data_IF_341779657349
#
_entry.id   IF_341779657349
#
_cell.length_a   1.000
_cell.length_b   1.000
_cell.length_c   1.000
_cell.angle_alpha   90.00
_cell.angle_beta   90.00
_cell.angle_gamma   90.00
#
_symmetry.space_group_name_H-M   'P 1'
#
loop_
_entity.id
_entity.type
_entity.pdbx_description
1 polymer ?
#
# COMPACT_ATOMS: atom_id res chain seq x y z
N UNK A 1 -7.94 3.85 -7.67
CA UNK A 1 -8.56 5.11 -9.22
C UNK A 1 -8.01 5.44 -9.67
N UNK A 2 -6.67 5.32 -9.65
CA UNK A 2 -5.61 5.74 -10.82
C UNK A 2 -6.22 4.72 -12.25
N UNK A 3 -6.02 3.54 -12.02
CA UNK A 3 -6.78 2.57 -13.02
C UNK A 3 -8.29 2.92 -13.38
N UNK A 4 -9.14 4.07 -12.45
CA UNK A 4 -10.39 3.78 -13.20
C UNK A 4 -10.37 4.73 -13.82
N UNK A 5 -9.46 5.96 -13.38
CA UNK A 5 -9.27 7.05 -14.44
C UNK A 5 -8.62 6.70 -15.69
N UNK A 6 -8.00 6.06 -15.75
CA UNK A 6 -7.24 5.41 -17.43
C UNK A 6 -8.50 4.81 -17.70
N UNK A 7 -9.36 3.88 -17.51
CA UNK A 7 -10.58 3.09 -17.95
C UNK A 7 -11.24 4.44 -18.54
N UNK A 8 -11.79 5.35 -17.53
CA UNK A 8 -12.66 6.27 -18.28
C UNK A 8 -12.39 7.19 -19.74
N UNK A 9 -10.78 6.97 -20.08
CA UNK A 9 -10.31 7.45 -20.79
C UNK A 9 -10.42 6.79 -22.24
N UNK A 10 -11.26 6.10 -22.01
CA UNK A 10 -10.90 4.71 -23.51
C UNK A 10 -12.53 5.48 -24.42
N UNK A 11 -12.18 5.24 -25.31
CA UNK A 11 -13.25 5.41 -26.71
C UNK A 11 -14.39 4.62 -26.26
N UNK A 12 -14.43 3.83 -26.25
CA UNK A 12 -15.68 3.37 -26.02
C UNK A 12 -16.77 3.32 -24.40
N UNK A 13 -18.03 3.64 -23.94
CA UNK A 13 -18.48 3.49 -23.00
C UNK A 13 -18.72 2.52 -22.18
N UNK A 14 -17.92 2.68 -20.41
CA UNK A 14 -17.48 1.08 -19.85
C UNK A 14 -18.45 1.33 -17.99
N UNK A 15 -19.43 0.72 -18.47
CA UNK A 15 -19.90 -0.05 -17.01
C UNK A 15 -19.24 -0.22 -16.29
N UNK A 16 -19.07 0.62 -15.24
CA UNK A 16 -17.75 -0.15 -13.65
C UNK A 16 -18.83 -0.20 -12.73
N UNK A 17 -18.59 -1.70 -11.81
CA UNK A 17 -19.11 -1.79 -10.55
C UNK A 17 -17.69 -2.40 -9.66
N UNK A 18 -18.25 -1.53 -8.61
CA UNK A 18 -17.40 -1.28 -7.38
C UNK A 18 -17.84 -2.67 -6.56
N UNK A 19 -17.05 -3.42 -6.06
CA UNK A 19 -17.41 -4.75 -5.14
C UNK A 19 -16.35 -4.55 -3.97
N UNK A 20 -16.68 -4.58 -2.85
CA UNK A 20 -16.14 -4.78 -1.48
C UNK A 20 -16.64 -5.24 -0.26
N UNK A 21 -16.20 -5.51 0.71
CA UNK A 21 -16.64 -6.05 1.83
C UNK A 21 -17.67 -4.92 2.48
N UNK A 22 -18.34 -5.25 3.43
CA UNK A 22 -18.92 -4.39 4.39
C UNK A 22 -18.57 -3.34 4.91
N UNK A 23 -16.97 -3.50 5.73
CA UNK A 23 -16.50 -2.98 6.20
C UNK A 23 -15.84 -1.95 5.69
N UNK A 24 -15.33 -1.92 4.53
CA UNK A 24 -14.86 -0.91 3.71
C UNK A 24 -16.02 0.00 3.06
N UNK A 25 -17.07 -0.78 2.88
CA UNK A 25 -18.27 -0.14 2.13
C UNK A 25 -18.80 1.04 2.31
N UNK A 26 -18.53 2.05 3.55
CA UNK A 26 -18.83 3.40 3.72
C UNK A 26 -17.39 4.20 2.85
N UNK A 27 -16.59 3.85 2.97
CA UNK A 27 -15.04 4.12 2.88
C UNK A 27 -14.99 4.49 1.02
N UNK A 28 -15.38 3.33 0.75
CA UNK A 28 -15.37 3.18 -0.82
C UNK A 28 -17.02 3.77 -1.55
N UNK A 29 -17.76 4.04 -1.07
CA UNK A 29 -19.08 5.07 -1.15
C UNK A 29 -18.41 6.71 -1.35
N UNK A 30 -17.85 6.49 -0.36
CA UNK A 30 -17.31 8.37 -0.15
C UNK A 30 -16.74 8.67 -1.22
N UNK A 31 -15.60 7.32 -1.82
CA UNK A 31 -14.44 7.57 -2.86
C UNK A 31 -14.70 7.68 -4.12
N UNK A 32 -16.24 6.96 -4.17
CA UNK A 32 -16.61 6.82 -5.36
C UNK A 32 -17.95 7.74 -5.71
N UNK A 33 -18.37 8.23 -4.40
CA UNK A 33 -19.16 9.69 -4.84
C UNK A 33 -18.44 10.75 -5.10
N UNK A 34 -16.96 11.11 -4.76
CA UNK A 34 -16.40 12.08 -5.09
C UNK A 34 -15.29 11.91 -6.62
N UNK A 35 -15.17 10.95 -7.33
CA UNK A 35 -14.88 10.08 -8.20
C UNK A 35 -16.16 10.36 -9.66
N UNK A 36 -16.68 9.47 -9.17
CA UNK A 36 -18.21 9.38 -9.89
C UNK A 36 -18.88 8.63 -9.39
N UNK A 37 -20.16 9.40 -8.89
CA UNK A 37 -21.86 9.37 -8.40
C UNK A 37 -22.44 7.59 -9.40
N UNK A 38 -22.11 7.70 -10.51
CA UNK A 38 -22.53 6.62 -11.55
C UNK A 38 -22.10 5.26 -11.25
N UNK A 39 -20.86 5.36 -10.29
CA UNK A 39 -20.28 4.11 -10.14
C UNK A 39 -21.25 3.08 -9.04
N UNK A 40 -21.59 2.09 -9.10
CA UNK A 40 -22.55 1.71 -7.97
C UNK A 40 -21.47 0.73 -6.91
N UNK A 41 -21.76 0.09 -5.69
CA UNK A 41 -20.90 0.01 -4.94
C UNK A 41 -21.44 -1.23 -4.37
N UNK A 42 -21.28 -2.33 -4.60
CA UNK A 42 -22.07 -3.04 -3.39
C UNK A 42 -20.97 -3.97 -2.86
N UNK A 43 -21.73 -4.96 -1.41
CA UNK A 43 -20.94 -5.52 -0.93
C UNK A 43 -21.30 -6.57 -1.38
N UNK A 44 -20.04 -7.27 -0.72
CA UNK A 44 -19.88 -9.26 -1.12
C UNK A 44 -19.25 -10.15 0.44
N UNK A 45 -20.25 -10.15 0.82
CA UNK A 45 -20.04 -11.39 1.87
C UNK A 45 -18.19 -12.38 1.88
N UNK A 46 -17.33 -12.13 2.80
CA UNK A 46 -16.31 -12.86 1.90
C UNK A 46 -16.05 -13.45 4.07
N UNK A 47 -15.02 -14.08 3.72
CA UNK A 47 -14.34 -14.58 5.03
C UNK A 47 -12.93 -14.42 5.01
N UNK A 48 -12.14 -13.70 5.94
CA UNK A 48 -10.78 -13.68 5.80
C UNK A 48 -9.84 -14.80 6.56
N UNK A 49 -9.53 -15.64 5.92
CA UNK A 49 -8.47 -17.07 6.18
C UNK A 49 -7.37 -16.02 6.96
N UNK A 50 -6.89 -16.82 8.30
CA UNK A 50 -5.66 -16.15 9.58
C UNK A 50 -4.98 -17.45 9.39
N UNK A 51 -3.59 -16.84 8.98
CA UNK A 51 -2.25 -17.64 9.18
C UNK A 51 -1.01 -16.88 9.71
N UNK A 52 -0.75 -17.50 10.84
CA UNK A 52 0.71 -16.90 11.67
C UNK A 52 1.60 -17.56 10.99
N UNK A 53 3.00 -16.57 10.69
CA UNK A 53 3.88 -17.28 9.71
C UNK A 53 4.99 -17.47 10.33
N UNK A 54 5.09 -17.11 12.15
CA UNK A 54 5.52 -17.71 12.79
C UNK A 54 5.34 -19.10 13.72
N UNK A 55 3.83 -19.34 12.80
CA UNK A 55 3.88 -20.46 13.67
C UNK A 55 3.83 -22.02 12.51
N UNK A 56 4.16 -23.02 12.77
CA UNK A 56 3.51 -24.05 12.03
C UNK A 56 2.62 -25.25 11.36
N UNK A 57 2.04 -25.31 10.54
CA UNK A 57 0.72 -25.34 9.85
C UNK A 57 -0.02 -26.65 11.11
N UNK A 58 0.67 -27.25 11.74
CA UNK A 58 0.33 -28.27 12.86
C UNK A 58 0.04 -27.46 14.15
N UNK A 59 0.71 -26.72 14.25
CA UNK A 59 0.17 -25.88 15.42
C UNK A 59 -0.64 -24.87 15.56
N UNK A 60 -0.88 -24.61 14.48
CA UNK A 60 -2.32 -23.76 13.86
C UNK A 60 -3.37 -24.62 13.94
N UNK A 61 -3.28 -25.98 13.55
CA UNK A 61 -4.48 -26.91 13.18
C UNK A 61 -4.91 -26.96 14.54
N UNK A 62 -3.82 -26.99 15.66
CA UNK A 62 -4.12 -27.81 17.10
C UNK A 62 -4.07 -26.64 18.07
N UNK A 63 -4.90 -24.71 16.94
CA UNK A 63 -5.62 -23.93 17.98
C UNK A 63 -6.74 -23.86 17.80
N UNK A 64 -7.76 -24.70 18.77
CA UNK A 64 -9.22 -24.26 18.42
C UNK A 64 -10.15 -23.40 18.16
N UNK A 65 -9.57 -22.22 18.71
CA UNK A 65 -9.96 -20.77 18.36
C UNK A 65 -10.11 -20.23 16.68
N UNK A 66 -8.02 -20.90 16.40
CA UNK A 66 -8.00 -20.47 14.72
C UNK A 66 -8.91 -21.08 13.72
N UNK A 67 -9.37 -22.03 14.47
CA UNK A 67 -9.75 -23.62 13.70
C UNK A 67 -11.11 -23.12 13.44
N UNK A 68 -11.87 -22.63 14.46
CA UNK A 68 -13.63 -22.19 14.30
C UNK A 68 -13.95 -20.81 13.71
N UNK A 69 -12.62 -20.28 13.79
CA UNK A 69 -12.83 -18.78 13.15
C UNK A 69 -12.58 -18.93 11.49
N UNK A 70 -11.36 -19.85 11.37
CA UNK A 70 -11.82 -20.15 9.94
C UNK A 70 -12.69 -21.18 9.23
N UNK A 71 -12.84 -21.67 9.59
CA UNK A 71 -14.13 -22.52 9.35
C UNK A 71 -15.31 -22.03 9.24
N UNK A 72 -16.03 -21.00 10.38
CA UNK A 72 -16.81 -19.82 9.97
C UNK A 72 -16.06 -19.03 8.67
N UNK A 73 -15.21 -18.90 8.47
CA UNK A 73 -14.57 -17.87 7.34
C UNK A 73 -15.03 -18.75 6.30
N UNK A 74 -14.80 -20.12 6.09
CA UNK A 74 -14.93 -20.92 4.96
C UNK A 74 -16.82 -20.95 4.57
N UNK A 75 -17.87 -20.60 5.37
CA UNK A 75 -19.13 -20.92 5.30
C UNK A 75 -19.19 -19.15 4.54
N UNK A 76 -18.76 -18.36 5.14
CA UNK A 76 -18.54 -16.70 4.55
C UNK A 76 -17.88 -16.60 3.03
N UNK A 77 -16.96 -17.53 2.80
CA UNK A 77 -16.49 -17.50 1.51
C UNK A 77 -17.40 -18.49 0.61
N UNK A 78 -18.10 -19.62 0.89
CA UNK A 78 -19.67 -20.07 0.15
C UNK A 78 -20.58 -18.97 -0.09
N UNK A 79 -20.58 -18.83 1.01
CA UNK A 79 -22.28 -17.76 1.14
C UNK A 79 -21.73 -16.56 -0.01
N UNK A 80 -20.63 -16.23 -0.07
CA UNK A 80 -20.06 -14.69 -0.67
C UNK A 80 -19.83 -15.71 -2.33
N UNK A 81 -19.34 -16.51 -2.84
CA UNK A 81 -19.24 -17.55 -3.61
C UNK A 81 -20.93 -17.29 -4.32
N UNK A 82 -21.80 -17.76 -3.63
CA UNK A 82 -23.28 -17.92 -4.35
C UNK A 82 -23.68 -16.20 -4.60
N UNK A 83 -23.84 -15.57 -3.62
CA UNK A 83 -24.06 -14.37 -3.94
C UNK A 83 -23.48 -13.03 -5.04
N UNK A 84 -21.78 -14.07 -5.11
CA UNK A 84 -20.77 -13.59 -6.33
C UNK A 84 -21.85 -13.84 -7.93
N UNK A 85 -21.70 -15.33 -7.94
CA UNK A 85 -22.43 -15.90 -8.98
C UNK A 85 -23.49 -15.56 -9.19
N UNK A 86 -24.42 -15.45 -8.65
CA UNK A 86 -26.07 -15.04 -8.77
C UNK A 86 -26.16 -13.35 -9.73
N UNK A 87 -24.93 -12.67 -8.72
CA UNK A 87 -24.79 -11.11 -9.61
C UNK A 87 -24.20 -11.12 -10.51
N UNK A 88 -23.39 -12.30 -10.85
CA UNK A 88 -22.31 -12.27 -11.73
C UNK A 88 -23.15 -12.65 -13.54
N UNK A 89 -24.02 -13.20 -12.89
CA UNK A 89 -25.38 -14.19 -13.85
C UNK A 89 -25.68 -12.96 -14.78
N UNK A 90 -26.35 -12.11 -13.56
CA UNK A 90 -27.34 -11.09 -13.77
C UNK A 90 -26.88 -9.79 -14.50
N UNK A 91 -25.68 -9.29 -14.14
CA UNK A 91 -24.74 -8.41 -14.87
C UNK A 91 -24.05 -8.43 -16.15
N UNK A 92 -23.29 -10.02 -16.03
CA UNK A 92 -22.82 -10.40 -16.70
C UNK A 92 -21.33 -10.05 -17.80
N UNK A 93 -20.43 -9.22 -16.74
CA UNK A 93 -19.41 -8.43 -17.09
C UNK A 93 -18.32 -8.79 -18.00
N UNK A 94 -17.72 -8.25 -19.25
CA UNK A 94 -16.76 -8.94 -19.59
C UNK A 94 -15.63 -9.19 -19.54
N UNK A 95 -15.12 -8.31 -18.07
CA UNK A 95 -14.15 -8.80 -17.56
C UNK A 95 -14.24 -8.44 -15.69
N UNK A 96 -13.56 -9.27 -15.11
CA UNK A 96 -13.34 -8.74 -13.50
C UNK A 96 -12.23 -8.82 -13.25
N UNK A 97 -12.16 -7.22 -12.33
CA UNK A 97 -10.64 -7.16 -12.29
C UNK A 97 -10.27 -7.19 -10.69
N UNK A 98 -9.45 -7.97 -10.20
CA UNK A 98 -9.27 -7.76 -8.88
C UNK A 98 -7.91 -7.15 -8.27
N UNK A 99 -7.66 -7.03 -7.01
CA UNK A 99 -5.94 -5.95 -6.62
C UNK A 99 -5.79 -7.66 -5.57
N UNK A 100 -6.49 -8.13 -5.30
CA UNK A 100 -6.47 -9.46 -4.01
C UNK A 100 -7.25 -8.86 -2.90
N UNK A 101 -6.79 -9.73 -1.99
CA UNK A 101 -7.45 -9.53 -0.75
C UNK A 101 -8.87 -10.62 -0.11
N UNK A 102 -9.42 -11.29 0.51
CA UNK A 102 -10.06 -11.88 1.03
C UNK A 102 -11.48 -12.39 0.02
N UNK A 103 -11.68 -10.65 -0.13
CA UNK A 103 -13.11 -10.64 -1.12
C UNK A 103 -13.07 -10.80 -2.52
N UNK A 104 -12.12 -11.02 -2.48
CA UNK A 104 -11.35 -10.92 -4.34
C UNK A 104 -11.87 -12.76 -4.78
N UNK A 105 -11.45 -13.62 -3.68
CA UNK A 105 -11.49 -15.39 -3.72
C UNK A 105 -12.90 -15.75 -4.33
N UNK A 106 -13.99 -15.26 -3.64
CA UNK A 106 -15.39 -15.57 -4.11
C UNK A 106 -16.12 -15.18 -5.26
N UNK A 107 -15.47 -13.91 -5.54
CA UNK A 107 -15.69 -13.48 -6.78
C UNK A 107 -14.96 -14.03 -8.10
N UNK A 108 -13.41 -14.17 -7.56
CA UNK A 108 -12.50 -14.68 -8.89
C UNK A 108 -13.35 -16.37 -9.34
N UNK A 109 -13.70 -16.89 -8.21
CA UNK A 109 -14.41 -18.28 -8.44
C UNK A 109 -15.21 -18.25 -9.08
N UNK A 110 -16.24 -17.50 -8.89
CA UNK A 110 -17.36 -17.05 -9.65
C UNK A 110 -17.41 -17.06 -10.92
N UNK A 111 -16.68 -15.76 -11.23
CA UNK A 111 -16.42 -15.35 -12.49
C UNK A 111 -15.59 -16.67 -13.36
N UNK A 112 -14.60 -17.71 -12.56
CA UNK A 112 -14.24 -18.45 -13.42
C UNK A 112 -15.21 -19.91 -14.14
N UNK A 113 -16.27 -20.52 -13.25
CA UNK A 113 -16.83 -20.99 -13.12
C UNK A 113 -18.36 -20.71 -14.43
N UNK A 114 -18.20 -18.86 -14.49
CA UNK A 114 -19.11 -18.81 -15.32
C UNK A 114 -18.76 -18.13 -16.83
N UNK A 115 -17.13 -18.59 -16.99
CA UNK A 115 -16.12 -18.53 -18.13
C UNK A 115 -15.87 -16.70 -18.05
N UNK A 116 -16.01 -16.00 -17.28
CA UNK A 116 -15.87 -14.22 -17.15
C UNK A 116 -14.30 -14.17 -17.24
N UNK A 117 -13.87 -13.35 -17.87
CA UNK A 117 -12.12 -13.41 -17.77
C UNK A 117 -11.87 -12.52 -16.78
N UNK A 118 -10.87 -13.11 -16.29
CA UNK A 118 -9.99 -12.33 -14.68
C UNK A 118 -8.81 -12.03 -14.79
N UNK A 119 -8.41 -10.24 -14.56
CA UNK A 119 -7.45 -10.50 -14.62
C UNK A 119 -7.40 -9.43 -13.05
N UNK A 120 -5.63 -9.96 -12.38
CA UNK A 120 -5.69 -9.81 -11.31
C UNK A 120 -4.28 -8.64 -11.17
N UNK A 121 -4.10 -7.99 -10.12
CA UNK A 121 -3.33 -7.38 -9.72
C UNK A 121 -2.54 -7.48 -8.41
N UNK A 122 -1.13 -7.67 -8.12
CA UNK A 122 -0.34 -8.42 -6.99
C UNK A 122 0.34 -7.46 -6.71
N UNK A 123 -0.19 -6.49 -6.08
CA UNK A 123 0.31 -5.48 -5.14
C UNK A 123 2.12 -5.56 -4.66
N UNK A 124 2.16 -6.32 -3.79
CA UNK A 124 3.07 -7.24 -2.87
C UNK A 124 3.74 -7.88 -3.61
N UNK A 125 5.47 -7.47 -3.64
CA UNK A 125 6.31 -8.84 -3.85
C UNK A 125 5.87 -10.11 -3.93
N UNK A 126 5.42 -10.49 -2.97
CA UNK A 126 4.94 -12.29 -2.90
C UNK A 126 3.78 -12.27 -3.33
N UNK A 127 2.83 -13.18 -4.37
CA UNK A 127 1.69 -13.41 -4.04
C UNK A 127 0.64 -14.01 -2.78
N UNK A 128 0.08 -12.76 -2.58
CA UNK A 128 -0.79 -13.26 -1.02
C UNK A 128 -2.22 -14.67 -1.99
N UNK A 129 -2.49 -15.14 -0.93
CA UNK A 129 -2.81 -16.21 -1.02
C UNK A 129 -4.36 -16.84 -1.89
N UNK A 130 -4.96 -15.46 -2.05
CA UNK A 130 -5.86 -14.93 -2.67
C UNK A 130 -5.61 -14.92 -4.28
N UNK A 131 -4.42 -14.48 -4.52
CA UNK A 131 -4.06 -14.00 -5.96
C UNK A 131 -3.50 -15.68 -5.83
N UNK A 132 -2.39 -16.22 -5.75
CA UNK A 132 -1.93 -17.63 -5.82
C UNK A 132 -2.78 -18.15 -5.59
N UNK A 133 -4.27 -18.20 -5.71
CA UNK A 133 -5.46 -19.53 -6.32
C UNK A 133 -6.14 -18.92 -7.03
N UNK A 134 -6.20 -17.63 -7.61
CA UNK A 134 -6.75 -16.95 -8.73
C UNK A 134 -5.88 -16.65 -10.31
N UNK A 135 -5.10 -16.75 -9.55
CA UNK A 135 -3.57 -16.62 -10.42
C UNK A 135 -3.40 -17.80 -11.40
N UNK A 136 -4.04 -18.97 -10.76
CA UNK A 136 -3.98 -20.13 -12.21
C UNK A 136 -4.74 -19.97 -13.06
N UNK A 137 -5.51 -19.49 -13.11
CA UNK A 137 -6.69 -19.13 -14.67
C UNK A 137 -6.98 -18.07 -14.56
N UNK A 138 -6.24 -17.03 -13.90
CA UNK A 138 -6.27 -15.72 -14.55
C UNK A 138 -5.67 -15.20 -15.92
N UNK A 139 -6.76 -15.03 -16.71
CA UNK A 139 -6.32 -14.54 -18.54
C UNK A 139 -5.39 -13.76 -18.32
N UNK A 140 -5.26 -12.53 -17.40
CA UNK A 140 -4.28 -11.77 -17.38
C UNK A 140 -3.58 -11.10 -15.87
N UNK A 141 -1.95 -11.32 -15.54
CA UNK A 141 -1.39 -10.72 -13.77
C UNK A 141 -0.67 -9.49 -14.06
N UNK A 142 -1.03 -8.27 -13.63
CA UNK A 142 -0.37 -7.54 -13.57
C UNK A 142 0.52 -7.52 -11.91
N UNK A 143 1.47 -7.36 -12.18
CA UNK A 143 2.64 -7.20 -10.70
C UNK A 143 3.21 -6.57 -10.48
N UNK A 144 3.14 -6.10 -8.88
CA UNK A 144 3.89 -4.66 -8.53
C UNK A 144 5.26 -4.90 -8.34
N UNK A 145 6.11 -5.72 -8.18
CA UNK A 145 7.34 -5.99 -8.14
C UNK A 145 7.88 -6.36 -9.59
N UNK A 146 9.17 -6.68 -10.14
CA UNK A 146 9.38 -7.85 -10.95
C UNK A 146 9.37 -8.84 -11.05
N UNK A 147 9.06 -9.64 -12.37
CA UNK A 147 8.29 -10.89 -12.26
C UNK A 147 9.11 -12.26 -11.47
N UNK A 148 10.54 -12.02 -11.40
CA UNK A 148 11.55 -12.93 -10.40
C UNK A 148 10.81 -13.02 -9.19
N UNK A 149 10.37 -12.30 -8.82
CA UNK A 149 9.81 -12.84 -7.23
C UNK A 149 8.27 -13.48 -7.42
N UNK A 150 7.85 -13.15 -8.39
CA UNK A 150 6.70 -14.41 -8.30
C UNK A 150 6.20 -15.84 -8.78
N UNK A 151 5.46 -16.79 -8.88
CA UNK A 151 5.71 -17.90 -9.00
C UNK A 151 4.42 -17.87 -10.09
N UNK A 152 4.35 -16.88 -10.88
CA UNK A 152 3.46 -16.47 -12.20
C UNK A 152 3.95 -17.57 -13.14
N UNK A 153 3.19 -17.57 -14.26
CA UNK A 153 3.56 -18.37 -15.43
C UNK A 153 3.68 -16.59 -16.18
N UNK A 154 4.94 -16.72 -16.77
CA UNK A 154 5.74 -15.57 -17.39
C UNK A 154 4.96 -15.48 -19.03
N UNK A 155 4.02 -16.36 -19.51
CA UNK A 155 2.89 -15.96 -20.26
C UNK A 155 1.73 -15.20 -20.21
N UNK A 156 1.41 -14.85 -19.52
CA UNK A 156 0.45 -14.44 -19.04
C UNK A 156 0.96 -13.46 -17.82
N UNK A 157 1.94 -12.89 -17.26
CA UNK A 157 2.19 -11.99 -15.89
C UNK A 157 3.28 -10.70 -16.87
N UNK A 158 2.76 -9.49 -16.54
CA UNK A 158 3.25 -8.47 -16.83
C UNK A 158 4.03 -7.66 -15.63
N UNK A 159 4.90 -7.31 -15.76
CA UNK A 159 5.87 -6.43 -14.44
C UNK A 159 5.26 -4.69 -14.71
N UNK A 160 3.78 -4.24 -14.13
CA UNK A 160 3.73 -2.84 -14.63
C UNK A 160 3.94 -2.30 -13.62
N UNK A 161 4.36 -2.30 -12.34
CA UNK A 161 4.63 -1.55 -11.47
C UNK A 161 2.85 -1.57 -10.38
N UNK A 162 3.05 -0.37 -9.35
CA UNK A 162 1.83 -0.60 -8.97
C UNK A 162 0.68 1.19 -9.05
N UNK A 163 -0.61 1.00 -9.73
CA UNK A 163 -1.33 2.02 -9.74
C UNK A 163 -1.36 3.17 -8.78
N UNK A 164 -0.47 4.30 -9.03
CA UNK A 164 -0.53 5.52 -8.24
C UNK A 164 -1.22 6.27 -9.04
N UNK A 165 -1.48 7.53 -8.08
CA UNK A 165 -1.72 8.85 -8.89
C UNK A 165 -0.80 10.03 -9.13
N UNK A 166 -1.33 10.41 -10.32
CA UNK A 166 0.07 11.52 -11.32
C UNK A 166 0.51 12.45 -10.04
N UNK A 167 -0.36 12.55 -9.11
CA UNK A 167 0.58 13.58 -8.11
C UNK A 167 1.32 13.41 -7.74
N UNK A 168 1.64 11.78 -7.31
CA UNK A 168 3.24 11.46 -6.93
C UNK A 168 4.38 11.33 -8.03
N UNK A 169 5.08 12.63 -8.30
CA UNK A 169 6.01 12.76 -9.18
C UNK A 169 7.35 13.53 -8.56
N UNK A 170 8.63 13.70 -8.96
CA UNK A 170 9.94 14.16 -8.51
C UNK A 170 9.55 15.65 -8.52
N UNK A 171 9.73 16.24 -7.46
CA UNK A 171 9.29 17.66 -6.88
C UNK A 171 10.66 18.53 -7.01
N UNK A 172 10.39 19.50 -8.36
CA UNK A 172 11.58 20.44 -8.48
C UNK A 172 11.74 21.01 -7.15
N UNK A 173 12.66 22.19 -7.44
CA UNK A 173 12.71 22.55 -5.89
C UNK A 173 12.16 23.75 -5.13
N UNK A 174 11.20 24.55 -6.34
CA UNK A 174 10.04 25.17 -6.68
C UNK A 174 9.07 24.70 -5.74
N UNK A 175 8.77 23.65 -6.02
CA UNK A 175 7.60 22.94 -5.51
C UNK A 175 7.69 22.16 -4.46
N UNK A 176 8.78 21.98 -3.92
CA UNK A 176 9.59 21.42 -2.42
C UNK A 176 9.41 23.06 -1.90
N UNK A 177 9.75 23.80 -1.87
CA UNK A 177 9.67 25.10 -1.26
C UNK A 177 8.34 25.73 -0.88
N UNK A 178 7.56 25.80 -1.92
CA UNK A 178 6.10 25.63 -2.00
C UNK A 178 5.38 24.59 -1.19
N UNK A 179 5.86 23.73 -0.69
CA UNK A 179 4.75 22.70 -0.41
C UNK A 179 5.93 22.38 0.98
N UNK A 180 6.76 23.12 1.20
CA UNK A 180 6.94 23.61 2.86
C UNK A 180 6.23 24.45 3.37
N UNK A 181 6.15 25.21 2.76
CA UNK A 181 5.36 26.62 3.13
C UNK A 181 3.79 26.16 3.60
N UNK A 182 3.11 25.28 2.31
CA UNK A 182 1.85 24.78 2.59
C UNK A 182 1.78 24.10 4.11
N UNK A 183 2.90 23.48 4.62
CA UNK A 183 2.74 22.82 5.43
C UNK A 183 2.97 23.46 6.73
N UNK A 184 3.46 24.44 6.73
CA UNK A 184 3.62 25.49 8.13
C UNK A 184 5.28 25.22 8.55
N UNK A 185 5.99 24.59 7.40
CA UNK A 185 7.31 23.88 8.17
C UNK A 185 9.00 24.68 7.14
N UNK A 186 9.59 25.09 8.43
CA UNK A 186 10.74 25.71 8.04
C UNK A 186 11.64 25.35 6.63
N UNK A 187 11.39 26.48 5.74
CA UNK A 187 12.17 26.54 4.46
C UNK A 187 13.72 25.90 4.31
N UNK A 188 14.12 26.49 5.52
CA UNK A 188 15.52 26.22 5.44
C UNK A 188 15.62 24.89 6.34
N UNK A 189 15.29 24.18 7.28
CA UNK A 189 15.79 22.97 7.43
C UNK A 189 15.43 21.87 6.87
N UNK A 190 15.80 20.89 6.68
CA UNK A 190 15.42 19.55 6.15
C UNK A 190 13.94 19.40 7.15
N UNK A 191 13.26 18.53 6.38
CA UNK A 191 12.00 17.57 6.68
C UNK A 191 12.13 16.24 6.85
N UNK A 192 11.47 15.96 8.04
CA UNK A 192 11.62 14.32 8.66
C UNK A 192 10.08 14.26 8.57
N UNK A 193 9.71 13.22 7.73
CA UNK A 193 8.35 12.35 7.59
C UNK A 193 8.32 11.09 7.83
N UNK A 194 7.48 10.72 9.18
CA UNK A 194 7.00 9.53 9.61
C UNK A 194 5.82 9.45 9.43
N UNK A 195 5.67 8.03 9.09
CA UNK A 195 4.32 7.46 8.69
C UNK A 195 4.10 6.31 8.73
N UNK A 196 3.34 5.64 9.03
CA UNK A 196 3.27 3.90 9.04
C UNK A 196 1.96 4.06 8.34
N UNK A 197 1.76 4.34 7.37
CA UNK A 197 0.98 4.06 6.38
C UNK A 197 -1.01 4.47 6.66
N UNK A 198 -1.67 3.42 5.94
CA UNK A 198 -3.45 4.21 6.32
C UNK A 198 -3.84 3.71 7.55
N UNK A 199 -3.21 2.62 8.10
CA UNK A 199 -3.19 1.81 9.43
C UNK A 199 -3.02 2.30 10.96
N UNK A 200 -1.85 3.20 10.00
CA UNK A 200 -0.52 3.50 11.36
C UNK A 200 0.06 2.70 11.68
N UNK A 201 1.50 2.89 12.73
CA UNK A 201 2.51 2.19 13.01
C UNK A 201 2.95 2.38 14.57
N UNK A 202 1.98 1.64 15.45
CA UNK A 202 2.42 1.63 17.32
C UNK A 202 3.44 1.89 17.37
N UNK A 203 4.52 0.87 16.94
CA UNK A 203 5.54 0.63 17.46
C UNK A 203 6.80 1.83 16.99
N UNK A 204 6.26 2.33 15.48
CA UNK A 204 7.10 3.19 14.75
C UNK A 204 7.11 4.22 15.51
N UNK A 205 5.55 4.73 15.72
CA UNK A 205 5.22 5.66 16.29
C UNK A 205 5.89 5.82 17.81
N UNK A 206 5.95 4.93 19.05
CA UNK A 206 6.19 5.25 19.78
C UNK A 206 7.63 5.25 19.99
N UNK A 207 8.87 4.36 19.33
CA UNK A 207 10.53 4.88 18.87
C UNK A 207 9.95 6.26 18.68
N UNK A 208 9.19 6.89 17.59
CA UNK A 208 9.82 8.16 17.24
C UNK A 208 9.59 9.18 18.28
N UNK A 209 8.24 8.71 19.17
CA UNK A 209 7.91 9.73 20.37
C UNK A 209 9.14 9.84 20.98
N UNK A 210 9.77 8.48 21.07
CA UNK A 210 11.15 8.54 22.59
C UNK A 210 12.16 9.09 21.90
N UNK A 211 12.38 9.49 20.21
CA UNK A 211 13.73 9.84 20.03
C UNK A 211 13.12 11.30 19.53
N UNK A 212 12.34 11.98 19.56
CA UNK A 212 11.74 12.88 19.01
C UNK A 212 12.59 14.35 19.40
N UNK A 213 12.91 14.38 20.44
CA UNK A 213 13.88 15.46 20.78
C UNK A 213 15.41 15.56 20.16
N UNK A 214 15.87 14.18 19.72
CA UNK A 214 17.07 14.17 18.68
C UNK A 214 16.71 14.30 17.27
N UNK A 215 15.77 14.00 16.75
CA UNK A 215 15.22 14.32 15.53
C UNK A 215 14.78 15.78 15.46
N UNK A 216 13.96 16.35 16.58
CA UNK A 216 14.48 17.93 16.15
C UNK A 216 15.11 18.64 16.31
N UNK A 217 16.66 17.86 16.73
CA UNK A 217 17.64 18.52 16.26
C UNK A 217 18.23 18.78 14.91
N UNK A 218 18.03 17.44 14.51
CA UNK A 218 18.13 16.95 12.71
C UNK A 218 17.58 18.07 11.54
N UNK A 219 15.91 18.40 12.66
CA UNK A 219 15.44 19.15 11.19
C UNK A 219 13.82 19.26 11.71
N UNK A 220 12.73 19.57 10.86
CA UNK A 220 11.56 19.53 11.01
C UNK A 220 10.71 18.02 11.55
N UNK A 221 10.05 17.64 12.14
CA UNK A 221 9.74 16.40 12.02
C UNK A 221 7.86 17.01 11.66
N UNK A 222 7.54 15.85 11.07
CA UNK A 222 6.02 15.32 10.97
C UNK A 222 5.78 14.36 11.24
N UNK A 223 4.54 13.89 11.87
CA UNK A 223 4.71 12.34 12.28
C UNK A 223 2.96 12.07 12.15
N UNK A 224 2.70 11.17 10.78
CA UNK A 224 1.55 10.75 10.23
C UNK A 224 1.21 9.47 11.54
N UNK A 225 0.67 9.88 12.42
CA UNK A 225 0.56 8.43 13.60
C UNK A 225 -0.56 7.29 13.08
N UNK A 226 -1.48 7.76 11.99
CA UNK A 226 -2.57 6.93 12.34
C UNK A 226 -3.88 7.08 13.28
N UNK A 227 -5.71 7.06 13.21
CA UNK A 227 -6.10 7.93 14.06
C UNK A 227 -6.37 7.03 15.21
N UNK A 228 -6.01 5.85 15.56
CA UNK A 228 -6.15 4.69 16.85
C UNK A 228 -4.45 5.10 17.69
N UNK A 229 -3.99 5.86 17.22
CA UNK A 229 -2.90 6.33 18.05
C UNK A 229 -2.83 7.96 18.43
N UNK A 230 -3.64 8.58 17.77
CA UNK A 230 -2.97 10.21 17.82
C UNK A 230 -3.24 10.58 19.16
N UNK A 231 -4.33 10.34 20.06
CA UNK A 231 -4.89 10.69 21.14
C UNK A 231 -4.08 10.69 22.42
N UNK A 232 -3.67 9.35 21.94
CA UNK A 232 -2.17 9.05 23.17
C UNK A 232 -1.05 9.86 22.79
N UNK A 233 -0.22 9.69 21.35
CA UNK A 233 0.99 10.83 21.16
C UNK A 233 0.22 12.13 21.73
N UNK A 234 -0.73 12.70 21.07
CA UNK A 234 -0.98 14.16 21.12
C UNK A 234 -0.70 14.74 22.62
N UNK A 235 -0.59 13.65 24.20
CA UNK A 235 -0.07 13.83 25.33
C UNK A 235 1.43 13.76 25.55
N UNK A 236 1.67 12.93 24.56
CA UNK A 236 3.56 12.49 24.93
C UNK A 236 4.31 13.35 24.29
N UNK A 237 3.62 14.33 23.11
CA UNK A 237 4.90 15.28 21.81
C UNK A 237 4.10 16.78 22.48
N UNK A 238 5.09 17.55 21.92
CA UNK A 238 5.17 19.04 22.18
C UNK A 238 3.92 19.29 21.27
N UNK A 239 2.95 20.57 21.47
CA UNK A 239 2.01 20.44 20.12
C UNK A 239 2.29 21.37 19.10
N UNK A 240 1.75 21.20 18.07
CA UNK A 240 2.24 21.47 16.57
C UNK A 240 2.77 22.84 16.67
N UNK A 241 3.91 22.97 15.85
CA UNK A 241 5.07 24.08 15.62
C UNK A 241 5.44 23.60 14.01
N UNK A 242 5.99 24.70 13.93
CA UNK A 242 6.93 25.16 12.35
C UNK A 242 8.02 23.50 12.59
N UNK A 243 9.13 23.21 13.81
CA UNK A 243 9.53 22.12 13.84
C UNK A 243 8.72 20.95 13.83
N UNK A 244 7.65 20.74 14.92
CA UNK A 244 6.96 19.64 15.16
C UNK A 244 5.21 19.50 14.46
N UNK A 245 4.71 18.44 13.74
CA UNK A 245 3.51 18.75 13.61
C UNK A 245 3.05 16.92 13.58
N UNK A 246 2.29 16.62 14.30
CA UNK A 246 1.45 15.78 14.77
C UNK A 246 -0.52 15.17 13.81
N UNK A 247 -0.08 14.16 13.37
CA UNK A 247 -1.61 14.48 12.12
C UNK A 247 -2.15 12.90 12.55
N UNK A 248 -3.23 12.95 12.52
CA UNK A 248 -4.07 11.12 13.18
C UNK A 248 -4.24 10.67 11.48
N UNK A 249 -4.46 11.87 10.62
CA UNK A 249 -4.79 11.08 9.49
C UNK A 249 -4.29 12.45 8.27
N UNK A 250 -3.87 11.99 6.81
CA UNK A 250 -4.08 12.86 6.15
C UNK A 250 -4.51 12.28 4.53
N UNK A 251 -6.03 12.79 3.89
CA UNK A 251 -6.79 12.85 3.29
C UNK A 251 -6.11 13.05 1.84
N UNK A 252 -5.82 14.64 2.19
CA UNK A 252 -5.38 14.93 0.96
C UNK A 252 -4.49 15.75 1.20
N UNK A 253 -3.44 15.93 -0.08
CA UNK A 253 -1.93 16.48 -0.27
C UNK A 253 -0.83 15.97 0.52
N UNK A 254 -1.21 14.15 0.69
CA UNK A 254 0.32 12.96 1.19
C UNK A 254 1.12 13.35 -0.12
N UNK A 255 0.89 13.72 -1.25
CA UNK A 255 2.05 13.62 -2.04
C UNK A 255 2.96 15.08 -1.89
N UNK A 256 2.10 16.06 -1.69
CA UNK A 256 2.42 17.18 -0.99
C UNK A 256 3.95 17.44 0.12
N UNK A 257 3.19 16.66 0.86
CA UNK A 257 3.42 16.13 2.70
C UNK A 257 5.09 15.55 2.23
N UNK A 258 5.00 14.53 1.13
CA UNK A 258 6.24 13.46 1.24
C UNK A 258 7.07 13.88 0.03
N UNK A 259 6.21 14.80 -0.65
CA UNK A 259 7.35 15.81 -1.48
C UNK A 259 8.21 16.88 -1.43
N UNK A 260 7.97 17.31 -0.05
CA UNK A 260 8.72 18.23 0.25
C UNK A 260 9.82 17.64 1.40
N UNK A 261 9.24 16.16 2.02
CA UNK A 261 10.51 15.35 2.69
C UNK A 261 12.05 15.73 2.33
N UNK A 262 13.04 15.86 3.26
CA UNK A 262 14.36 15.53 2.51
C UNK A 262 14.79 14.04 3.39
N UNK A 263 14.17 13.46 4.01
CA UNK A 263 13.82 12.10 4.63
C UNK A 263 12.74 11.64 4.76
N UNK A 264 12.16 10.11 4.51
CA UNK A 264 10.96 9.54 5.23
C UNK A 264 11.39 7.98 5.27
N UNK A 265 10.47 8.40 6.65
CA UNK A 265 10.73 6.80 7.61
C UNK A 265 9.23 6.10 7.54
N UNK A 266 8.92 5.46 7.06
CA UNK A 266 8.02 4.69 6.88
C UNK A 266 7.76 2.95 6.90
N UNK A 267 6.11 2.58 7.08
CA UNK A 267 6.34 1.03 6.93
C UNK A 267 6.47 0.65 5.47
N UNK A 268 6.78 -1.12 5.16
CA UNK A 268 6.49 -1.54 3.74
C UNK A 268 5.38 -1.67 3.22
N UNK A 269 4.75 -0.64 2.99
CA UNK A 269 3.43 -1.27 2.74
C UNK A 269 3.75 -0.82 1.08
N UNK A 270 3.16 -1.96 0.10
CA UNK A 270 3.67 -1.72 -1.19
C UNK A 270 3.31 -0.61 -2.23
N UNK A 271 2.04 0.02 -2.16
CA UNK A 271 1.77 1.57 -2.82
C UNK A 271 2.77 2.65 -1.92
N UNK A 272 2.94 2.65 -1.02
CA UNK A 272 3.28 3.66 0.05
C UNK A 272 4.70 3.66 -0.41
N UNK A 273 5.47 2.58 -1.06
CA UNK A 273 6.76 2.30 -1.32
C UNK A 273 7.36 3.38 -2.44
N UNK A 274 5.77 2.42 -3.49
CA UNK A 274 6.08 3.31 -4.80
C UNK A 274 5.89 4.99 -5.35
N UNK A 275 5.44 5.06 -4.42
CA UNK A 275 5.20 6.63 -4.21
C UNK A 275 6.23 7.60 -3.31
N UNK A 276 6.77 7.06 -2.58
CA UNK A 276 8.09 7.43 -2.41
C UNK A 276 8.82 7.54 -3.51
N UNK A 277 9.14 6.16 -4.13
CA UNK A 277 9.86 5.99 -5.53
C UNK A 277 9.84 6.84 -6.35
N UNK A 278 8.19 7.08 -7.06
CA UNK A 278 7.64 8.10 -8.05
C UNK A 278 8.41 9.73 -7.50
N UNK A 279 8.07 9.98 -6.38
CA UNK A 279 8.89 11.15 -5.37
C UNK A 279 10.30 11.12 -5.61
N UNK A 280 11.18 10.31 -5.54
CA UNK A 280 12.43 10.05 -5.48
C UNK A 280 12.95 10.63 -4.29
N UNK A 281 12.38 10.35 -3.08
CA UNK A 281 12.74 10.34 -1.80
C UNK A 281 13.90 9.44 -0.74
N UNK A 282 14.75 9.75 -0.48
CA UNK A 282 15.45 9.43 0.29
C UNK A 282 14.64 8.28 1.90
N UNK A 283 14.81 7.03 1.53
CA UNK A 283 13.84 6.42 2.24
C UNK A 283 14.09 5.87 3.46
N UNK A 284 13.66 5.80 4.87
CA UNK A 284 14.02 4.31 5.60
C UNK A 284 12.48 3.49 5.73
N UNK A 285 13.22 2.58 5.41
CA UNK A 285 11.83 1.62 5.65
C UNK A 285 12.09 0.82 6.78
N UNK A 286 11.14 0.55 8.10
CA UNK A 286 10.67 0.21 9.15
C UNK A 286 9.78 -0.90 9.33
N UNK A 287 9.92 -2.53 8.61
CA UNK A 287 9.11 -3.33 8.12
C UNK A 287 8.38 -4.18 9.20
N UNK A 288 7.19 -4.21 8.98
CA UNK A 288 6.87 -5.01 10.40
C UNK A 288 6.37 -6.62 10.20
N UNK A 289 7.12 -7.42 10.87
CA UNK A 289 7.88 -8.75 10.47
C UNK A 289 6.61 -9.64 11.11
N UNK A 290 5.53 -9.47 11.99
CA UNK A 290 4.55 -9.65 12.55
C UNK A 290 3.47 -9.96 11.69
N UNK A 291 3.26 -9.28 10.57
CA UNK A 291 1.91 -9.09 9.41
C UNK A 291 2.34 -10.89 8.96
N UNK A 292 0.87 -11.12 8.92
CA UNK A 292 0.27 -12.19 8.23
C UNK A 292 0.81 -12.65 6.73
N UNK A 293 1.99 -13.35 6.59
CA UNK A 293 2.57 -13.89 5.23
C UNK A 293 4.31 -13.19 4.95
N UNK A 294 4.52 -12.06 6.01
CA UNK A 294 5.85 -12.01 5.71
C UNK A 294 6.26 -10.68 5.21
N UNK A 295 4.96 -9.98 4.04
CA UNK A 295 4.94 -9.37 3.16
C UNK A 295 5.59 -7.88 3.05
N UNK A 296 5.44 -7.36 4.27
CA UNK A 296 6.39 -6.20 4.01
C UNK A 296 8.19 -6.17 4.47
N UNK A 297 8.13 -7.44 5.44
CA UNK A 297 10.04 -8.26 5.03
C UNK A 297 10.19 -8.02 3.74
N UNK A 298 9.36 -9.18 2.61
CA UNK A 298 9.26 -9.27 1.32
C UNK A 298 9.28 -8.03 0.17
N UNK A 299 8.78 -7.08 1.02
CA UNK A 299 8.52 -5.81 -0.09
C UNK A 299 9.87 -4.91 0.64
N UNK A 300 10.77 -4.89 1.74
CA UNK A 300 11.99 -4.25 1.40
C UNK A 300 12.85 -5.09 0.97
N UNK A 301 12.87 -5.92 1.04
CA UNK A 301 13.74 -6.90 0.65
C UNK A 301 14.06 -6.65 -0.67
N UNK A 302 13.29 -6.15 -1.63
CA UNK A 302 13.40 -5.73 -2.97
C UNK A 302 14.29 -4.50 -2.99
N UNK A 303 13.87 -3.74 -2.75
CA UNK A 303 14.95 -2.41 -2.64
C UNK A 303 15.76 -2.40 -1.88
N UNK A 304 15.92 -2.90 -1.09
CA UNK A 304 17.34 -3.70 -0.24
C UNK A 304 18.49 -4.22 -1.20
N UNK A 305 18.26 -4.88 -1.93
CA UNK A 305 18.87 -5.82 -3.22
C UNK A 305 19.78 -4.37 -3.85
N UNK A 306 18.92 -3.70 -4.05
CA UNK A 306 19.48 -2.35 -4.85
C UNK A 306 19.87 -1.42 -4.50
N UNK A 307 20.32 -1.39 -2.77
CA UNK A 307 20.61 -0.05 -2.15
C UNK A 307 19.70 0.74 -2.35
N UNK A 308 18.65 0.90 -2.58
CA UNK A 308 17.43 1.92 -2.98
C UNK A 308 17.01 2.36 -1.70
N UNK A 309 16.84 1.97 -0.37
CA UNK A 309 16.45 2.07 0.62
C UNK A 309 17.23 1.86 1.64
N UNK A 310 17.34 2.60 3.47
CA UNK A 310 17.53 2.02 4.00
C UNK A 310 16.92 1.39 4.90
N UNK A 311 17.17 0.40 5.30
CA UNK A 311 15.52 -0.47 6.44
C UNK A 311 16.40 -0.58 7.41
N UNK A 312 15.46 -0.31 8.71
CA UNK A 312 15.94 -0.92 9.92
C UNK A 312 15.16 -2.05 10.35
N UNK A 313 15.06 -3.07 11.24
CA UNK A 313 14.49 -3.93 12.25
C UNK A 313 13.41 -3.34 13.15
N UNK A 314 12.08 -4.12 13.31
CA UNK A 314 11.57 -3.28 13.89
C UNK A 314 11.78 -3.90 15.22
N UNK A 315 12.38 -5.12 15.46
CA UNK A 315 12.96 -5.15 16.82
C UNK A 315 13.91 -4.43 17.20
N UNK A 316 15.05 -4.66 16.88
CA UNK A 316 16.45 -2.94 17.14
C UNK A 316 15.53 -1.78 17.51
N UNK A 317 14.61 -1.38 16.37
CA UNK A 317 14.01 -0.01 17.02
C UNK A 317 13.46 0.12 18.21
N UNK A 318 12.47 -0.53 18.23
CA UNK A 318 11.91 -1.40 19.51
C UNK A 318 12.88 -1.20 21.02
N UNK A 319 13.53 -1.60 20.71
CA UNK A 319 15.06 -1.77 21.76
C UNK A 319 15.92 -0.74 21.96
N UNK A 320 16.10 -0.16 20.77
CA UNK A 320 16.73 1.46 20.47
C UNK A 320 16.32 2.52 19.53
N UNK A 321 15.23 2.91 19.91
CA UNK A 321 14.78 4.08 19.28
C UNK A 321 15.61 5.04 18.48
N UNK A 322 17.24 5.34 19.12
CA UNK A 322 17.82 6.21 18.82
C UNK A 322 18.66 5.39 17.31
N UNK A 323 18.40 4.28 17.12
CA UNK A 323 18.74 3.92 15.48
C UNK A 323 18.38 4.87 14.45
N UNK A 324 16.98 5.43 14.84
CA UNK A 324 16.42 6.16 14.26
C UNK A 324 16.99 7.48 13.81
N UNK A 325 17.46 8.05 14.75
CA UNK A 325 18.23 9.56 14.80
C UNK A 325 19.08 9.34 13.73
N UNK A 326 20.14 8.33 14.36
CA UNK A 326 21.26 7.02 13.63
C UNK A 326 21.22 7.43 12.28
N UNK A 327 20.60 6.40 11.41
CA UNK A 327 20.01 6.66 10.50
C UNK A 327 19.67 7.91 9.46
N UNK A 328 18.57 8.72 10.18
CA UNK A 328 18.64 9.72 9.82
C UNK A 328 19.21 10.80 9.34
N UNK A 329 20.22 10.91 10.63
CA UNK A 329 21.98 11.95 10.49
C UNK A 329 22.30 11.50 9.22
N UNK A 330 22.58 9.97 9.64
CA UNK A 330 23.58 9.33 8.09
C UNK A 330 23.19 9.69 6.49
N UNK A 331 21.68 9.98 6.73
CA UNK A 331 21.18 10.45 5.35
C UNK A 331 21.31 12.09 5.03
N UNK A 332 20.99 12.44 6.03
CA UNK A 332 21.46 13.86 5.79
C UNK A 332 22.51 14.74 6.05
N UNK A 333 23.47 13.98 6.26
CA UNK A 333 25.10 14.08 6.36
C UNK A 333 25.80 13.80 5.13
N UNK A 334 24.99 12.92 4.25
CA UNK A 334 25.45 12.77 2.79
C UNK A 334 24.63 12.64 2.07
N UNK A 335 24.02 14.07 1.85
CA UNK A 335 23.47 14.22 0.36
C UNK A 335 23.60 13.76 -0.78
N UNK A 336 24.69 13.77 -1.14
CA UNK A 336 25.08 12.50 -2.62
C UNK A 336 24.80 11.10 -2.11
N UNK A 337 25.29 10.47 -1.38
CA UNK A 337 24.88 9.26 -1.31
C UNK A 337 23.31 8.85 -1.45
N UNK A 338 22.70 9.90 -0.41
CA UNK A 338 20.91 10.43 -0.40
C UNK A 338 20.19 10.33 -2.10
N UNK A 339 21.21 11.19 -2.31
CA UNK A 339 20.52 11.07 -3.60
C UNK A 339 21.04 9.80 -4.99
N UNK A 340 21.73 9.61 -4.20
CA UNK A 340 22.29 8.13 -5.75
C UNK A 340 20.84 7.06 -5.22
N UNK A 341 20.89 6.81 -3.81
CA UNK A 341 19.88 5.70 -2.99
C UNK A 341 18.53 6.07 -3.49
N UNK A 342 17.89 7.65 -3.76
CA UNK A 342 16.72 7.94 -4.47
C UNK A 342 16.72 7.94 -5.81
N UNK A 343 17.19 7.96 -6.41
CA UNK A 343 17.96 7.68 -7.95
C UNK A 343 17.56 6.30 -8.30
N UNK A 344 18.41 5.41 -7.65
CA UNK A 344 18.23 3.83 -7.32
C UNK A 344 16.79 3.51 -7.30
N UNK A 345 16.02 4.22 -6.53
CA UNK A 345 14.60 3.89 -6.15
C UNK A 345 13.54 4.46 -6.88
N UNK A 346 13.51 5.10 -7.39
CA UNK A 346 13.02 6.05 -8.39
C UNK A 346 12.90 5.13 -9.72
N UNK A 347 14.17 4.18 -10.15
CA UNK A 347 14.31 2.68 -11.05
C UNK A 347 13.08 2.06 -11.06
N UNK A 348 12.30 1.83 -9.94
CA UNK A 348 11.05 1.15 -9.31
C UNK A 348 9.73 1.85 -9.79
N UNK A 349 9.67 3.33 -10.05
CA UNK A 349 8.52 4.07 -10.04
C UNK A 349 8.43 3.21 -11.85
N UNK A 350 6.57 3.08 -11.49
CA UNK A 350 6.17 2.84 -13.33
C UNK A 350 5.28 3.86 -13.51
N UNK A 351 5.69 5.04 -14.47
CA UNK A 351 4.73 6.61 -14.16
C UNK A 351 3.19 5.98 -15.11
N UNK A 352 3.33 4.93 -16.02
CA UNK A 352 2.06 4.09 -16.80
C UNK A 352 1.60 3.07 -16.04
N UNK A 353 1.97 2.51 -14.78
CA UNK A 353 1.27 1.57 -14.14
C UNK A 353 -0.39 1.20 -14.39
N UNK A 354 -0.75 2.48 -14.33
CA UNK A 354 -2.13 2.55 -14.07
C UNK A 354 -2.88 2.56 -15.91
N UNK A 355 -2.16 3.36 -16.70
CA UNK A 355 -2.66 2.88 -18.15
C UNK A 355 -2.35 1.42 -18.38
N UNK A 356 -0.81 0.92 -18.31
CA UNK A 356 -0.70 -0.62 -18.79
C UNK A 356 -1.71 -1.32 -17.81
N UNK A 357 -2.10 -1.24 -16.68
CA UNK A 357 -3.06 -2.28 -16.12
C UNK A 357 -4.54 -1.87 -16.63
N UNK A 358 -5.32 -0.77 -17.03
CA UNK A 358 -6.07 -0.50 -17.47
C UNK A 358 -6.34 -0.79 -19.29
N UNK A 359 -4.97 -1.05 -19.51
CA UNK A 359 -5.28 -1.66 -21.20
C UNK A 359 -5.21 -3.12 -21.59
N UNK A 360 -4.40 -3.62 -20.39
CA UNK A 360 -4.42 -5.36 -19.73
C UNK A 360 -6.26 -5.35 -19.42
N UNK A 361 -7.03 -4.61 -18.69
CA UNK A 361 -8.47 -4.82 -18.27
C UNK A 361 -9.25 -4.93 -19.53
N UNK A 362 -8.76 -4.11 -20.28
CA UNK A 362 -9.89 -3.42 -21.79
C UNK A 362 -9.41 -4.81 -22.56
N UNK A 363 -7.92 -5.19 -22.71
CA UNK A 363 -7.95 -6.03 -24.28
C UNK A 363 -8.34 -7.07 -23.19
N UNK A 364 -8.49 -7.68 -22.16
CA UNK A 364 -9.05 -9.14 -21.62
C UNK A 364 -10.52 -8.81 -21.69
N UNK A 365 -10.91 -8.10 -22.22
CA UNK A 365 -12.92 -8.06 -21.70
C UNK A 365 -13.09 -9.11 -23.25
N UNK A 366 -14.59 -9.43 -23.26
CA UNK A 366 -14.89 -9.97 -24.63
C UNK A 366 -15.54 -9.76 -25.76
#
# INVERSE_FOLDING_TARGET
>A
MAVLAEIKKAQEPVEIRFWCDRKFAPQARSIMKNFDPKIPVHTIVAGKFRRYNHMSVARQLLWPSLVLKNLRDMFLVLAGFFQSFVKLIIWRPDVVFTKGGYVCLPVGIAARLLMIPLVIHDSDAHPGLTNRVLGVWAKAIATGAPLKYYSYSANKSVYTGIPISDEFHEFSNRERTEAKKLWKVDVNQPLIVVTGGGLGAQRMNDATAVALQDLLQLGSVVLVSGAGQYDELRSLTPPNSESFQLHPFISKDMASLLGAADVVITRAGATTILELAALKKPTIIVPNGQLTGGHQLKNAAVYMEKDAVKVIDEANMVDNPQILVTTVREVLDDPEAANKMAERFAEFAKPDAARDVADMIISSAR
#
